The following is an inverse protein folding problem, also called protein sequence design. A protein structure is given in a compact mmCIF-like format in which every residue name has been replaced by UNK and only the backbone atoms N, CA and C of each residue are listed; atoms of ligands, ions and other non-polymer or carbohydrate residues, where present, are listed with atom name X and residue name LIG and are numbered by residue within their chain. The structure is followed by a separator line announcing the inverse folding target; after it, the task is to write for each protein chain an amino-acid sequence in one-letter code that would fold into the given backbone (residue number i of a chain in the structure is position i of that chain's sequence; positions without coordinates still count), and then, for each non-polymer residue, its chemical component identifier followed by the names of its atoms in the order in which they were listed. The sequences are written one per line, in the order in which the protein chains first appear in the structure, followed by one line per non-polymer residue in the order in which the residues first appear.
data_IF_925823177770
#
_entry.id   IF_925823177770
#
_cell.length_a   1.000
_cell.length_b   1.000
_cell.length_c   1.000
_cell.angle_alpha   90.00
_cell.angle_beta   90.00
_cell.angle_gamma   90.00
#
_symmetry.space_group_name_H-M   'P 1'
#
loop_
_entity.id
_entity.type
_entity.pdbx_description
1 polymer ?
#
# COMPACT_ATOMS: atom_id res chain seq x y z
N UNK A 1 14.18 16.42 -7.81
CA UNK A 1 13.59 14.92 -6.96
C UNK A 1 12.28 14.91 -6.79
N UNK A 2 11.88 14.12 -7.53
CA UNK A 2 10.58 13.65 -7.17
C UNK A 2 10.15 13.10 -5.75
N UNK A 3 9.56 13.29 -4.86
CA UNK A 3 9.63 13.11 -3.58
C UNK A 3 8.94 12.20 -3.71
N UNK A 4 8.78 10.57 -3.74
CA UNK A 4 7.46 9.66 -3.62
C UNK A 4 6.76 10.17 -2.42
N UNK A 5 5.27 10.37 -2.81
CA UNK A 5 4.48 11.15 -1.50
C UNK A 5 4.53 9.62 -0.26
N UNK A 6 4.50 9.68 1.20
CA UNK A 6 4.47 9.17 1.72
C UNK A 6 3.33 8.47 2.01
N UNK A 7 2.93 7.36 1.44
CA UNK A 7 1.55 6.90 2.09
C UNK A 7 1.39 6.58 3.99
N UNK A 8 0.77 7.71 4.16
CA UNK A 8 0.78 7.65 5.62
C UNK A 8 -0.72 6.98 6.42
N UNK A 9 -0.56 5.92 6.91
CA UNK A 9 -1.55 5.32 7.65
C UNK A 9 -2.26 5.43 8.72
N UNK A 10 -3.51 5.45 9.26
CA UNK A 10 -4.50 5.98 10.51
C UNK A 10 -3.52 5.20 11.98
N UNK A 11 -3.52 5.91 12.95
CA UNK A 11 -3.75 4.89 14.27
C UNK A 11 -4.33 3.44 14.58
N UNK A 12 -5.37 3.34 14.62
CA UNK A 12 -6.57 2.21 14.10
C UNK A 12 -6.48 1.63 13.45
N UNK A 13 -5.70 1.59 11.79
CA UNK A 13 -5.06 0.72 11.02
C UNK A 13 -4.31 -0.15 11.10
N UNK A 14 -2.72 0.50 11.54
CA UNK A 14 -1.95 -0.03 12.34
C UNK A 14 -2.14 -0.98 13.14
N UNK A 15 -2.46 -0.53 14.01
CA UNK A 15 -3.05 -1.43 15.53
C UNK A 15 -3.59 -2.51 15.31
N UNK A 16 -4.74 -2.36 14.29
CA UNK A 16 -5.50 -3.62 14.01
C UNK A 16 -4.56 -4.82 12.96
N UNK A 17 -3.44 -3.91 12.10
CA UNK A 17 -2.82 -5.13 11.80
C UNK A 17 -1.62 -5.52 12.33
N UNK A 18 -1.47 -4.68 13.19
CA UNK A 18 -0.46 -5.39 14.66
C UNK A 18 -0.97 -6.60 15.39
N UNK A 19 -2.43 -6.46 15.90
CA UNK A 19 -3.24 -7.49 16.46
C UNK A 19 -3.62 -8.01 16.01
N UNK A 20 -3.56 -8.67 14.43
CA UNK A 20 -3.65 -9.75 13.82
C UNK A 20 -2.54 -10.48 13.47
N UNK A 21 -1.00 -9.95 14.13
CA UNK A 21 0.19 -10.32 13.94
C UNK A 21 0.56 -11.52 15.27
N UNK A 22 0.03 -10.35 16.15
CA UNK A 22 -0.18 -10.76 17.63
C UNK A 22 -0.96 -11.69 17.85
N UNK A 23 -1.78 -12.41 17.50
CA UNK A 23 -3.31 -13.35 17.44
C UNK A 23 -2.51 -14.45 16.31
N UNK A 24 -1.48 -14.63 16.16
CA UNK A 24 -0.58 -15.56 15.52
C UNK A 24 -0.71 -15.15 13.89
N UNK A 25 -0.90 -14.56 13.22
CA UNK A 25 -0.96 -15.10 11.89
C UNK A 25 0.28 -14.21 11.02
N UNK A 26 1.17 -15.15 10.51
CA UNK A 26 2.45 -14.80 9.51
C UNK A 26 2.12 -13.01 8.99
N UNK A 27 2.87 -12.50 9.05
CA UNK A 27 3.45 -11.15 8.58
C UNK A 27 3.03 -11.00 7.35
N UNK A 28 3.58 -12.07 6.77
CA UNK A 28 3.80 -12.41 5.48
C UNK A 28 2.36 -12.32 4.37
N UNK A 29 1.41 -12.94 5.28
CA UNK A 29 0.15 -13.17 5.28
C UNK A 29 -0.85 -11.87 5.09
N UNK A 30 -0.48 -11.35 6.22
CA UNK A 30 -1.38 -10.10 7.22
C UNK A 30 -1.01 -8.67 5.90
N UNK A 31 0.39 -8.57 5.58
CA UNK A 31 0.98 -7.65 4.75
C UNK A 31 0.86 -8.01 3.26
N UNK A 32 0.17 -9.15 2.74
CA UNK A 32 -0.17 -8.97 1.76
C UNK A 32 -1.76 -8.62 1.32
N UNK A 33 -2.50 -9.29 2.56
CA UNK A 33 -3.79 -9.18 2.49
C UNK A 33 -4.02 -7.36 2.38
N UNK A 34 -3.65 -6.61 3.13
CA UNK A 34 -3.31 -5.20 3.56
C UNK A 34 -2.63 -4.21 2.23
N UNK A 35 -1.86 -5.18 1.42
CA UNK A 35 -1.80 -4.31 0.35
C UNK A 35 -0.18 -3.63 0.79
N UNK A 36 0.37 -3.95 2.08
CA UNK A 36 1.54 -3.24 2.00
C UNK A 36 2.48 -4.39 2.06
N UNK A 37 3.96 -3.94 2.48
CA UNK A 37 5.34 -4.17 2.64
C UNK A 37 5.08 -4.83 3.97
N UNK A 38 5.76 -6.09 4.11
CA UNK A 38 6.06 -6.97 5.11
C UNK A 38 6.62 -6.06 5.91
N UNK A 39 8.29 -5.27 5.66
CA UNK A 39 9.06 -4.77 6.36
C UNK A 39 8.16 -3.76 6.81
N UNK A 40 7.29 -3.18 6.60
CA UNK A 40 6.41 -1.82 7.12
C UNK A 40 5.47 -2.12 8.41
N UNK A 41 5.31 -3.73 8.47
CA UNK A 41 4.30 -4.57 8.96
C UNK A 41 5.27 -4.78 10.41
N UNK A 42 6.06 -5.38 9.87
CA UNK A 42 7.52 -5.85 11.09
C UNK A 42 7.84 -4.19 11.85
N UNK A 43 8.08 -3.50 11.34
CA UNK A 43 8.55 -2.24 11.76
C UNK A 43 7.02 -1.38 12.78
N UNK A 44 6.00 -1.69 12.57
CA UNK A 44 4.64 -1.63 13.25
C UNK A 44 4.95 -2.54 14.18
N UNK A 45 5.05 -3.97 14.29
CA UNK A 45 4.80 -4.73 15.36
C UNK A 45 5.78 -4.15 16.46
N UNK A 46 6.92 -3.93 16.11
CA UNK A 46 8.49 -3.62 16.44
C UNK A 46 7.59 -2.18 17.52
N UNK A 47 6.93 -1.40 16.82
CA UNK A 47 7.29 -0.12 17.13
C UNK A 47 6.05 -0.03 18.68
N UNK A 48 4.74 -1.26 18.38
CA UNK A 48 3.66 -1.26 18.91
C UNK A 48 4.37 -2.29 20.51
N UNK A 49 5.15 -2.71 20.03
CA UNK A 49 5.88 -3.45 21.52
C UNK A 49 7.03 -2.04 22.36
N UNK A 50 7.50 -1.17 21.37
CA UNK A 50 7.99 -0.10 22.41
C UNK A 50 7.08 1.29 22.59
N UNK A 51 5.86 0.72 22.50
CA UNK A 51 4.39 1.87 23.00
C UNK A 51 4.84 3.46 21.39
N UNK A 52 5.27 2.98 20.50
CA UNK A 52 5.50 4.49 19.73
C UNK A 52 4.84 4.23 18.74
N UNK A 53 3.95 2.76 18.13
CA UNK A 53 3.45 2.82 17.64
C UNK A 53 2.51 4.13 16.61
N UNK A 54 2.34 5.11 17.57
CA UNK A 54 1.25 6.27 16.85
C UNK A 54 2.25 7.69 17.15
N UNK A 55 3.63 7.51 17.45
CA UNK A 55 4.45 8.80 17.79
C UNK A 55 3.69 10.14 17.21
N UNK A 56 3.91 10.70 18.41
CA UNK A 56 3.43 12.38 18.98
C UNK A 56 3.19 13.35 17.77
N UNK A 57 2.07 13.26 17.33
CA UNK A 57 1.78 14.14 16.02
C UNK A 57 1.79 13.78 14.72
N UNK A 58 1.46 12.96 14.41
CA UNK A 58 0.14 12.50 13.29
C UNK A 58 -0.74 13.02 13.41
N UNK A 59 -1.39 13.22 12.59
CA UNK A 59 -3.11 13.45 12.47
C UNK A 59 -3.47 12.44 12.06
N UNK A 60 -4.56 11.09 11.99
CA UNK A 60 -4.81 10.18 11.96
C UNK A 60 -6.08 10.27 10.32
N UNK A 61 -5.21 9.76 9.75
CA UNK A 61 -5.49 9.64 8.18
C UNK A 61 -7.27 9.11 8.22
N UNK A 62 -7.95 9.72 7.42
CA UNK A 62 -9.21 9.28 7.26
C UNK A 62 -9.54 8.13 6.68
N UNK A 63 -10.30 6.92 6.69
CA UNK A 63 -10.64 6.02 5.89
C UNK A 63 -11.04 6.83 4.08
N UNK A 64 -11.38 7.78 3.86
CA UNK A 64 -11.38 7.98 2.96
C UNK A 64 -10.37 8.99 1.67
N UNK A 65 -9.58 8.93 2.73
CA UNK A 65 -8.29 9.72 2.40
C UNK A 65 -7.04 7.99 1.97
N UNK A 66 -7.79 7.19 2.31
CA UNK A 66 -6.55 5.74 2.24
C UNK A 66 -7.62 5.35 1.34
N UNK A 67 -8.91 5.35 0.80
CA UNK A 67 -9.46 4.84 0.31
C UNK A 67 -8.86 5.81 -1.66
N UNK A 68 -9.06 6.95 -1.60
CA UNK A 68 -8.13 7.81 -2.19
C UNK A 68 -7.30 7.80 -2.84
N UNK A 69 -5.84 7.19 -1.25
CA UNK A 69 -4.81 6.49 -2.27
C UNK A 69 -5.01 5.47 -2.90
N UNK A 70 -5.26 4.81 -2.15
CA UNK A 70 -5.92 3.01 -3.36
C UNK A 70 -5.91 2.88 -4.07
N UNK A 71 -6.79 3.78 -4.81
CA UNK A 71 -7.79 4.55 -5.86
C UNK A 71 -6.72 4.28 -6.88
N UNK A 72 -6.06 5.98 -6.41
CA UNK A 72 -5.04 6.38 -7.25
C UNK A 72 -3.67 5.60 -7.65
N UNK A 73 -3.33 4.30 -6.53
CA UNK A 73 -2.70 3.40 -6.90
C UNK A 73 -2.55 2.76 -8.24
N UNK A 74 -4.16 2.02 -7.43
CA UNK A 74 -4.81 1.41 -8.72
C UNK A 74 -5.26 2.08 -10.16
N UNK A 75 -5.63 3.46 -10.08
CA UNK A 75 -5.58 3.59 -11.40
C UNK A 75 -4.47 4.09 -12.36
N UNK A 76 -3.23 4.42 -11.63
CA UNK A 76 -2.06 4.27 -12.27
C UNK A 76 -1.34 2.96 -12.82
N UNK A 77 -1.86 2.06 -12.08
CA UNK A 77 -1.95 0.46 -12.41
C UNK A 77 -2.24 0.39 -13.78
N UNK A 78 -3.48 0.42 -13.69
CA UNK A 78 -4.63 0.19 -15.30
C UNK A 78 -3.82 1.30 -16.37
N UNK A 79 -3.59 2.90 -15.86
CA UNK A 79 -3.46 3.14 -17.03
C UNK A 79 -1.83 2.70 -17.69
N UNK A 80 -0.96 1.86 -17.02
CA UNK A 80 -0.03 1.09 -17.77
C UNK A 80 0.35 0.10 -18.37
N UNK A 81 -1.02 -0.26 -18.01
CA UNK A 81 -1.06 -1.73 -18.34
C UNK A 81 -2.03 -1.47 -19.81
N UNK A 82 -2.48 -0.33 -19.84
CA UNK A 82 -3.62 0.12 -21.21
C UNK A 82 -2.34 0.67 -21.67
N UNK A 83 -1.85 1.26 -21.44
CA UNK A 83 -0.45 1.33 -22.49
C UNK A 83 0.59 0.27 -22.80
N UNK A 84 0.42 -0.33 -22.15
CA UNK A 84 1.44 -1.44 -22.78
C UNK A 84 0.57 -2.25 -23.53
N UNK A 85 -0.81 -2.01 -23.40
CA UNK A 85 -1.88 -2.97 -24.34
C UNK A 85 -2.06 -2.44 -25.59
N UNK A 86 -1.76 -1.02 -25.88
CA UNK A 86 -1.71 0.14 -26.59
C UNK A 86 -0.67 -0.56 -27.82
N UNK A 87 0.49 -0.30 -26.94
CA UNK A 87 1.63 -0.75 -27.75
C UNK A 87 1.57 -2.41 -28.42
N UNK A 88 1.52 -2.67 -27.83
CA UNK A 88 1.35 -4.47 -28.59
C UNK A 88 0.43 -4.56 -29.61
N UNK A 89 -0.96 -3.90 -29.22
CA UNK A 89 -2.08 -3.42 -30.28
C UNK A 89 -1.32 -2.66 -31.84
N UNK A 90 -0.81 -1.62 -31.35
CA UNK A 90 -0.20 -0.84 -33.11
C UNK A 90 1.00 -1.85 -32.58
N UNK A 91 2.18 -2.62 -32.62
CA UNK A 91 2.96 -4.03 -33.03
C UNK A 91 2.74 -4.62 -34.20
N UNK A 92 1.55 -5.45 -33.30
CA UNK A 92 1.01 -6.52 -34.44
C UNK A 92 -0.17 -5.95 -35.04
N UNK A 93 -0.63 -4.44 -35.31
CA UNK A 93 -0.90 -4.10 -36.59
C UNK A 93 0.25 -3.22 -37.79
N UNK A 94 1.35 -3.70 -37.49
CA UNK A 94 1.98 -3.64 -38.01
C UNK A 94 2.68 -4.65 -38.85
N UNK A 95 2.75 -5.54 -38.24
CA UNK A 95 2.97 -6.91 -38.74
C UNK A 95 2.04 -7.62 -39.86
N UNK A 96 0.61 -6.66 -39.62
CA UNK A 96 0.11 -7.32 -40.62
C UNK A 96 -0.43 -6.87 -42.46
N UNK A 97 0.74 -5.76 -42.04
CA UNK A 97 0.54 -4.74 -43.18
C UNK A 97 1.55 -4.96 -43.88
#
# INVERSE_FOLDING_TARGET
MFKVPKQSYTAEFKLAAVRRVKDGQRVAVVARELGISEQTLRNWVKSEASGKLNGAGAKPVTPEQMELSRLRAENKRLQMELEIAKKAAAYFAKDLL
#
